data_IF_247378398989
#
_entry.id   IF_247378398989
#
_cell.length_a   1.000
_cell.length_b   1.000
_cell.length_c   1.000
_cell.angle_alpha   90.00
_cell.angle_beta   90.00
_cell.angle_gamma   90.00
#
_symmetry.space_group_name_H-M   'P 1'
#
loop_
_entity.id
_entity.type
_entity.pdbx_description
1 polymer ?
#
# COMPACT_ATOMS: atom_id res chain seq x y z
N UNK A 1 -5.83 4.69 -7.29
CA UNK A 1 -6.18 3.71 -7.14
C UNK A 1 -5.27 2.62 -7.30
N UNK A 2 -4.26 1.99 -7.79
CA UNK A 2 -3.47 1.74 -7.83
C UNK A 2 -2.09 1.61 -6.55
N UNK A 3 -2.22 2.77 -6.68
CA UNK A 3 -1.15 3.09 -5.79
C UNK A 3 -1.53 3.10 -4.34
N UNK A 4 -1.75 4.50 -3.61
CA UNK A 4 -2.46 4.99 -2.37
C UNK A 4 -3.54 3.56 -2.25
N UNK A 5 -4.38 3.44 -2.64
CA UNK A 5 -5.55 2.18 -2.31
C UNK A 5 -4.94 1.20 -2.29
N UNK A 6 -4.08 0.47 -3.12
CA UNK A 6 -3.34 -0.91 -3.45
C UNK A 6 -2.45 -0.80 -1.96
N UNK A 7 -1.48 -0.28 -2.11
CA UNK A 7 -0.85 -0.31 -1.41
C UNK A 7 -1.29 0.28 0.56
N UNK A 8 -2.31 0.65 0.76
CA UNK A 8 -2.68 1.27 2.01
C UNK A 8 -3.53 -0.20 2.28
N UNK A 9 -4.23 -1.00 1.38
CA UNK A 9 -4.36 -2.32 1.75
C UNK A 9 -3.74 -3.32 2.08
N UNK A 10 -2.58 -3.70 1.40
CA UNK A 10 -1.59 -4.35 1.16
C UNK A 10 -1.39 -4.37 2.66
N UNK A 11 -0.74 -3.28 3.15
CA UNK A 11 -0.13 -2.40 4.50
C UNK A 11 -0.80 -3.01 5.69
N UNK A 12 -2.67 -3.02 5.82
CA UNK A 12 -2.92 -3.46 6.07
C UNK A 12 -3.39 -5.08 6.76
N UNK A 13 -3.46 -5.35 5.34
CA UNK A 13 -3.40 -7.15 5.15
C UNK A 13 -1.96 -7.79 6.05
N UNK A 14 -1.21 -7.14 5.46
CA UNK A 14 0.01 -7.88 5.80
C UNK A 14 0.11 -7.64 7.35
N UNK A 15 -0.02 -6.33 7.84
CA UNK A 15 0.43 -5.88 9.03
C UNK A 15 -0.42 -6.94 9.81
N UNK A 16 -2.13 -7.35 9.61
CA UNK A 16 -2.94 -8.20 10.16
C UNK A 16 -2.30 -9.18 10.52
N UNK A 17 -1.55 -10.24 9.39
CA UNK A 17 -1.08 -11.62 9.80
C UNK A 17 -0.09 -11.47 10.33
N UNK A 18 0.60 -10.49 10.03
CA UNK A 18 1.91 -10.39 11.34
C UNK A 18 1.39 -10.03 12.47
N UNK A 19 0.13 -9.76 12.94
CA UNK A 19 -0.25 -9.25 14.36
C UNK A 19 0.02 -8.30 14.62
N UNK A 20 0.14 -7.17 13.90
CA UNK A 20 0.88 -5.81 14.03
C UNK A 20 -0.47 -5.00 14.37
N UNK A 21 -0.81 -3.78 15.12
CA UNK A 21 -2.07 -3.02 15.34
C UNK A 21 -1.90 -1.70 14.12
N UNK A 22 -1.09 -1.21 13.85
CA UNK A 22 -0.99 0.02 13.24
C UNK A 22 -0.13 -0.10 11.55
N UNK A 23 -0.86 0.55 11.01
CA UNK A 23 -0.09 0.71 9.34
C UNK A 23 1.32 1.35 9.62
N UNK A 24 1.72 2.40 10.48
CA UNK A 24 3.35 2.26 10.94
C UNK A 24 3.95 1.81 11.34
N UNK A 25 3.02 0.95 12.05
CA UNK A 25 4.17 -0.56 12.75
C UNK A 25 4.19 -1.80 11.81
N UNK A 26 2.91 -1.60 10.77
CA UNK A 26 3.17 -2.63 9.52
C UNK A 26 4.46 -2.18 8.79
N UNK A 27 4.55 -1.09 8.40
CA UNK A 27 5.56 -0.52 7.30
C UNK A 27 7.35 0.06 7.94
N UNK A 28 7.51 -0.62 9.97
CA UNK A 28 8.67 -0.65 10.46
C UNK A 28 8.71 -2.18 10.40
N UNK A 29 8.35 -3.14 9.93
CA UNK A 29 8.51 -4.55 9.90
C UNK A 29 8.74 -4.40 8.40
N UNK A 30 10.18 -5.41 8.42
CA UNK A 30 10.87 -5.33 6.99
C UNK A 30 9.80 -6.08 5.87
N UNK A 31 9.68 -7.06 6.57
CA UNK A 31 9.00 -8.27 5.56
C UNK A 31 7.69 -7.88 5.14
N UNK A 32 7.11 -7.24 5.64
CA UNK A 32 5.85 -5.83 5.45
C UNK A 32 6.03 -4.94 4.55
N UNK A 33 7.25 -3.98 4.87
CA UNK A 33 7.13 -3.36 4.15
C UNK A 33 8.12 -3.51 2.49
N UNK A 34 8.85 -4.95 2.78
CA UNK A 34 9.23 -5.58 1.39
C UNK A 34 8.07 -5.78 0.77
N UNK A 35 7.24 -6.36 1.35
CA UNK A 35 5.78 -7.50 0.56
C UNK A 35 4.99 -5.54 0.04
N UNK A 36 4.95 -4.83 0.62
CA UNK A 36 4.31 -3.60 0.05
C UNK A 36 4.43 -2.93 -1.26
N UNK A 37 6.17 -2.62 -0.62
CA UNK A 37 7.21 -2.50 -1.93
C UNK A 37 7.22 -3.34 -3.19
N UNK A 38 6.98 -4.83 -3.50
CA UNK A 38 6.67 -5.39 -4.53
C UNK A 38 5.49 -5.34 -5.14
N UNK A 39 4.75 -5.31 -3.87
CA UNK A 39 2.88 -5.10 -4.59
C UNK A 39 2.94 -3.54 -5.55
N UNK A 40 3.43 -2.27 -4.86
CA UNK A 40 3.35 -0.99 -5.90
C UNK A 40 4.19 -0.92 -6.87
N UNK A 41 5.38 -1.89 -6.78
CA UNK A 41 5.99 -2.40 -8.18
C UNK A 41 5.47 -2.62 -9.31
N UNK A 42 4.46 -3.77 -8.75
CA UNK A 42 3.70 -4.34 -10.18
C UNK A 42 2.61 -3.55 -10.34
N UNK A 43 2.02 -2.65 -9.67
CA UNK A 43 1.25 -1.44 -9.93
C UNK A 43 1.53 -0.17 -10.76
N UNK A 44 2.63 -0.10 -10.72
CA UNK A 44 3.45 1.56 -10.99
C UNK A 44 3.58 0.57 -12.40
N UNK A 45 4.14 -0.18 -12.80
CA UNK A 45 4.59 -1.23 -13.88
C UNK A 45 3.36 -0.95 -15.04
N UNK A 46 2.00 -1.37 -14.35
CA UNK A 46 0.82 -1.36 -14.87
C UNK A 46 0.51 0.02 -15.53
N UNK A 47 0.56 1.23 -14.41
CA UNK A 47 0.05 2.56 -14.45
C UNK A 47 1.03 2.83 -15.58
N UNK A 48 2.26 3.06 -15.86
CA UNK A 48 3.22 3.61 -16.62
C UNK A 48 2.84 2.47 -18.22
N UNK A 49 2.72 1.47 -18.14
CA UNK A 49 2.40 0.95 -19.53
C UNK A 49 1.06 0.90 -19.96
N UNK A 50 0.07 1.81 -19.09
CA UNK A 50 -1.49 1.51 -19.69
C UNK A 50 -1.72 2.91 -20.10
N UNK A 51 -0.96 3.84 -18.88
CA UNK A 51 -1.18 5.07 -19.25
C UNK A 51 -0.34 6.55 -19.79
N UNK A 52 0.79 5.52 -20.04
CA UNK A 52 2.21 6.47 -20.67
C UNK A 52 3.15 7.44 -19.70
N UNK A 53 2.57 7.20 -18.38
CA UNK A 53 3.79 8.24 -17.50
C UNK A 53 5.10 7.94 -17.22
N UNK A 54 5.80 8.72 -16.87
CA UNK A 54 7.26 8.18 -17.08
C UNK A 54 7.75 7.74 -15.19
N UNK A 55 8.36 6.49 -15.52
CA UNK A 55 8.74 5.79 -13.78
C UNK A 55 9.26 6.58 -13.44
N UNK A 56 10.15 7.30 -13.56
CA UNK A 56 10.64 8.36 -12.38
C UNK A 56 9.90 9.12 -11.62
N UNK A 57 8.53 9.68 -11.92
CA UNK A 57 7.51 10.35 -11.62
C UNK A 57 6.50 9.52 -10.95
N UNK A 58 6.23 8.21 -11.54
CA UNK A 58 5.70 6.90 -10.70
C UNK A 58 6.73 6.54 -9.49
N UNK A 59 7.94 6.08 -9.63
CA UNK A 59 8.30 6.04 -8.28
C UNK A 59 9.06 6.88 -7.31
N UNK A 60 8.88 7.99 -7.74
CA UNK A 60 8.88 9.61 -6.66
C UNK A 60 7.65 9.27 -5.90
N UNK A 61 6.14 9.27 -6.99
CA UNK A 61 5.08 9.01 -6.04
C UNK A 61 4.87 7.85 -5.31
N UNK A 62 5.30 6.21 -5.71
CA UNK A 62 5.50 5.44 -4.82
C UNK A 62 6.35 5.92 -3.77
N UNK A 63 7.25 6.26 -3.59
CA UNK A 63 8.19 6.89 -2.36
C UNK A 63 7.42 7.67 -1.21
N UNK A 64 6.85 8.72 -2.05
CA UNK A 64 6.07 9.54 -1.02
C UNK A 64 4.84 8.75 -0.18
N UNK A 65 4.27 7.93 -1.24
CA UNK A 65 3.14 7.02 -0.76
C UNK A 65 3.54 6.34 0.63
N UNK A 66 5.01 5.54 0.35
CA UNK A 66 5.22 4.77 1.78
C UNK A 66 5.67 5.96 2.61
N UNK A 67 6.51 6.90 2.55
CA UNK A 67 6.62 8.04 3.66
C UNK A 67 5.55 8.29 4.49
N UNK A 68 4.15 8.19 3.20
CA UNK A 68 3.27 8.66 3.85
C UNK A 68 2.20 7.68 5.26
N UNK A 69 2.86 6.41 4.99
CA UNK A 69 1.85 4.97 5.20
C UNK A 69 2.98 4.64 6.40
N UNK A 70 4.32 5.51 6.76
CA UNK A 70 5.30 5.13 7.84
C UNK A 70 5.21 6.61 8.83
N UNK A 71 3.91 7.31 8.76
CA UNK A 71 3.84 8.18 9.67
C UNK A 71 3.27 7.61 11.21
N UNK A 72 4.21 7.61 12.29
CA UNK A 72 3.34 7.08 13.62
C UNK A 72 2.25 7.98 13.76
N UNK A 73 2.08 9.48 13.93
CA UNK A 73 1.27 10.19 14.09
C UNK A 73 0.05 10.51 13.30
N UNK A 74 -0.20 9.12 12.25
CA UNK A 74 -1.37 8.51 11.77
C UNK A 74 -1.98 8.09 12.67
N UNK A 75 -3.32 7.77 13.15
CA UNK A 75 -4.13 6.91 14.27
C UNK A 75 -4.88 5.71 12.90
N UNK A 76 -4.16 5.18 12.02
CA UNK A 76 -4.78 4.44 10.78
C UNK A 76 -3.70 2.88 11.39
N UNK A 77 -4.97 2.16 11.66
CA UNK A 77 -5.01 0.86 12.42
C UNK A 77 -5.78 0.04 11.30
N UNK A 78 -4.61 -1.32 11.06
CA UNK A 78 -4.88 -2.14 10.24
C UNK A 78 -6.10 -2.75 9.99
N UNK A 79 -7.24 -2.77 11.05
CA UNK A 79 -8.46 -3.21 11.37
C UNK A 79 -9.37 -2.45 10.40
N UNK A 80 -9.09 -0.80 10.82
CA UNK A 80 -9.78 0.30 10.13
C UNK A 80 -9.33 0.65 8.91
N UNK A 81 -8.48 0.31 8.53
CA UNK A 81 -7.86 0.36 7.17
C UNK A 81 -7.98 -0.80 6.39
N UNK A 82 -7.93 -2.16 6.88
CA UNK A 82 -8.59 -3.46 6.11
C UNK A 82 -9.74 -3.78 5.79
N UNK A 83 -10.71 -2.82 6.75
CA UNK A 83 -12.22 -3.34 6.73
C UNK A 83 -12.87 -3.04 5.24
N UNK A 84 -14.05 -4.02 5.13
CA UNK A 84 -15.00 -4.20 3.92
C UNK A 84 -13.73 -5.31 3.00
N UNK A 85 -13.49 -6.06 3.32
CA UNK A 85 -12.52 -6.77 1.95
C UNK A 85 -13.06 -7.83 1.24
N UNK A 86 -14.34 -8.04 1.18
CA UNK A 86 -15.10 -8.35 -0.49
C UNK A 86 -15.21 -7.04 -1.18
N UNK A 87 -15.30 -5.68 -0.47
CA UNK A 87 -15.81 -4.80 -1.39
C UNK A 87 -14.22 -4.42 -2.43
N UNK A 88 -13.23 -4.70 -1.19
CA UNK A 88 -11.84 -4.14 -2.18
C UNK A 88 -11.43 -5.32 -2.83
N UNK A 89 -11.52 -6.28 -2.55
CA UNK A 89 -11.50 -7.47 -3.59
C UNK A 89 -12.30 -7.91 -5.05
N UNK A 90 -13.32 -6.81 -4.79
CA UNK A 90 -14.08 -6.54 -6.44
C UNK A 90 -13.49 -6.35 -7.64
N UNK A 91 -14.01 -6.65 -8.67
CA UNK A 91 -13.04 -6.86 -10.11
C UNK A 91 -13.09 -4.91 -10.53
N UNK A 92 -14.14 -4.17 -9.62
CA UNK A 92 -13.38 -2.61 -10.14
C UNK A 92 -12.46 -1.68 -9.51
N UNK A 93 -12.15 -2.57 -7.92
CA UNK A 93 -11.34 -2.36 -6.90
C UNK A 93 -10.28 -1.93 -7.34
N UNK A 94 -9.21 -2.09 -6.27
CA UNK A 94 -7.64 -1.50 -6.16
C UNK A 94 -6.86 -2.68 -6.58
#
# INVERSE_FOLDING_TARGET
LFTVNTGHASAAYFGFEAGLEKISEAMADQDVAEDVRAVLEETKQLLVAKHGFSNDDQEAYVQKILVRFSNPYLPDTVNRVGRAPMRKLSRHER
#
